data_IF_922134722642
#
_entry.id   IF_922134722642
#
_cell.length_a   1.000
_cell.length_b   1.000
_cell.length_c   1.000
_cell.angle_alpha   90.00
_cell.angle_beta   90.00
_cell.angle_gamma   90.00
#
_symmetry.space_group_name_H-M   'P 1'
#
loop_
_entity.id
_entity.type
_entity.pdbx_description
1 polymer ?
#
# COMPACT_ATOMS: atom_id res chain seq x y z
N UNK A 1 6.85 16.22 5.90
CA UNK A 1 7.46 17.30 5.78
C UNK A 1 7.10 18.76 6.43
N UNK A 2 6.12 18.42 7.54
CA UNK A 2 5.52 20.14 7.68
C UNK A 2 6.06 20.54 8.72
N UNK A 3 6.69 19.25 9.44
CA UNK A 3 7.36 19.09 10.86
C UNK A 3 6.07 18.86 12.32
N UNK A 4 4.99 18.19 11.76
CA UNK A 4 4.31 17.74 12.51
C UNK A 4 4.43 16.49 13.21
N UNK A 5 3.97 16.14 14.21
CA UNK A 5 4.17 15.10 14.28
C UNK A 5 3.09 14.03 13.97
N UNK A 6 4.24 12.84 13.05
CA UNK A 6 3.14 12.15 12.14
C UNK A 6 3.27 10.82 12.48
N UNK A 7 2.57 9.76 12.48
CA UNK A 7 2.49 8.22 12.34
C UNK A 7 1.86 7.72 11.13
N UNK A 8 2.66 7.01 10.96
CA UNK A 8 2.34 5.37 9.46
C UNK A 8 2.42 3.85 9.76
N UNK A 9 0.97 3.91 10.17
CA UNK A 9 0.39 2.26 10.44
C UNK A 9 -0.16 1.92 9.28
N UNK A 10 0.68 0.62 8.96
CA UNK A 10 -0.53 -0.93 8.06
C UNK A 10 -0.04 -1.65 8.66
N UNK A 11 -0.47 -2.41 7.17
CA UNK A 11 -0.20 -4.43 7.82
C UNK A 11 1.37 -4.70 6.92
N UNK A 12 1.83 -4.26 6.24
CA UNK A 12 3.07 -4.54 5.22
C UNK A 12 3.20 -2.79 4.29
N UNK A 13 4.51 -2.25 4.93
CA UNK A 13 4.50 -1.42 4.44
C UNK A 13 4.68 -1.35 2.47
N UNK A 14 4.54 -0.33 1.92
CA UNK A 14 4.83 -1.15 0.42
C UNK A 14 3.30 -1.32 -0.03
N UNK A 15 2.47 -2.20 0.31
CA UNK A 15 1.19 -2.61 0.23
C UNK A 15 1.51 -3.26 -1.38
N UNK A 16 0.49 -3.20 -2.10
CA UNK A 16 0.54 -4.17 -3.60
C UNK A 16 1.64 -4.16 -4.10
N UNK A 17 2.22 -2.93 -4.40
CA UNK A 17 3.73 -3.00 -5.53
C UNK A 17 4.98 -3.94 -5.05
N UNK A 18 4.32 -4.22 -3.24
CA UNK A 18 5.63 -5.41 -3.47
C UNK A 18 5.33 -6.72 -3.73
N UNK A 19 4.24 -7.34 -4.46
CA UNK A 19 3.88 -8.49 -5.22
C UNK A 19 3.43 -8.34 -6.58
N UNK A 20 4.33 -7.23 -7.19
CA UNK A 20 4.43 -6.56 -8.50
C UNK A 20 5.99 -7.01 -8.99
N UNK A 21 6.20 -7.64 -10.09
CA UNK A 21 7.52 -7.27 -10.37
C UNK A 21 7.92 -6.16 -11.37
N UNK A 22 7.35 -6.06 -12.91
CA UNK A 22 7.82 -4.72 -13.71
C UNK A 22 7.02 -3.85 -13.36
N UNK A 23 6.83 -2.47 -13.22
CA UNK A 23 6.92 -1.70 -13.41
C UNK A 23 7.10 -0.32 -13.94
N UNK A 24 6.48 -0.24 -15.58
CA UNK A 24 7.01 0.98 -16.09
C UNK A 24 6.06 1.76 -16.64
N UNK A 25 5.44 2.01 -15.94
CA UNK A 25 4.32 3.72 -15.66
C UNK A 25 4.18 4.58 -14.44
N UNK A 26 5.44 4.19 -13.72
CA UNK A 26 5.54 5.08 -12.54
C UNK A 26 6.67 6.19 -13.39
N UNK A 27 6.06 7.28 -13.94
CA UNK A 27 6.63 8.35 -13.89
C UNK A 27 7.62 8.72 -13.70
N UNK A 28 8.74 9.55 -15.16
CA UNK A 28 10.13 9.77 -14.79
C UNK A 28 10.73 8.53 -14.87
N UNK A 29 10.52 7.38 -14.35
CA UNK A 29 10.96 5.74 -14.09
C UNK A 29 10.67 4.99 -15.11
N UNK A 30 11.51 4.93 -16.38
CA UNK A 30 11.54 4.27 -17.18
C UNK A 30 10.75 3.01 -16.82
N UNK A 31 11.74 2.36 -15.86
CA UNK A 31 11.20 0.76 -15.64
C UNK A 31 11.99 0.44 -14.13
N UNK A 32 11.25 0.12 -13.13
CA UNK A 32 11.61 -0.80 -11.99
C UNK A 32 10.70 -1.57 -11.35
N UNK A 33 11.26 -2.34 -10.38
CA UNK A 33 10.54 -3.22 -9.91
C UNK A 33 10.35 -3.12 -8.54
N UNK A 34 9.00 -4.05 -8.20
CA UNK A 34 8.27 -3.43 -6.70
C UNK A 34 8.99 -3.40 -5.76
N UNK A 35 9.87 -4.31 -5.31
CA UNK A 35 10.65 -4.43 -3.79
C UNK A 35 11.64 -3.67 -4.32
N UNK A 36 11.83 -3.07 -5.33
CA UNK A 36 13.22 -1.54 -5.30
C UNK A 36 12.04 -0.38 -5.06
N UNK A 37 11.15 -0.34 -5.54
CA UNK A 37 10.11 0.70 -5.90
C UNK A 37 9.83 0.93 -3.81
N UNK A 38 9.14 -0.23 -3.76
CA UNK A 38 8.86 -0.15 -1.73
C UNK A 38 10.15 0.28 -0.95
N UNK A 39 11.60 -0.05 -1.23
CA UNK A 39 12.59 0.03 -0.53
C UNK A 39 12.49 1.62 -0.93
N UNK A 40 12.45 2.31 -2.17
CA UNK A 40 12.86 3.89 -2.48
C UNK A 40 11.66 4.15 -1.60
N UNK A 41 10.52 3.97 -1.56
CA UNK A 41 9.47 4.65 -0.84
C UNK A 41 10.06 4.43 0.97
N UNK A 42 10.19 3.43 1.24
CA UNK A 42 10.73 3.35 3.17
C UNK A 42 11.83 4.68 2.85
N UNK A 43 12.79 4.48 2.19
CA UNK A 43 14.02 5.42 2.12
C UNK A 43 13.05 6.65 2.15
N UNK A 44 12.88 7.25 1.22
CA UNK A 44 12.07 8.33 1.53
C UNK A 44 11.20 8.99 2.90
N UNK A 45 10.94 7.78 3.13
CA UNK A 45 9.87 8.17 4.37
C UNK A 45 10.66 8.25 5.50
N UNK A 46 11.82 7.52 5.55
CA UNK A 46 13.05 7.87 6.70
C UNK A 46 13.71 9.27 6.55
N UNK A 47 13.66 9.61 5.73
CA UNK A 47 14.58 11.43 5.38
C UNK A 47 14.06 12.42 6.41
N UNK A 48 12.08 11.89 7.02
CA UNK A 48 11.60 12.33 7.87
C UNK A 48 11.23 11.79 9.13
N UNK A 49 11.05 12.84 9.95
CA UNK A 49 10.10 12.49 11.35
C UNK A 49 9.22 11.71 11.35
N UNK A 50 8.91 10.74 10.84
CA UNK A 50 7.72 9.47 10.79
C UNK A 50 7.82 8.54 11.41
N UNK A 51 7.02 8.14 12.64
CA UNK A 51 6.59 6.74 13.40
C UNK A 51 6.17 6.09 12.45
N UNK A 52 6.77 5.19 11.56
CA UNK A 52 6.29 4.35 10.82
C UNK A 52 6.20 2.77 11.93
N UNK A 53 4.72 2.35 11.92
CA UNK A 53 4.39 1.23 12.49
C UNK A 53 4.00 0.14 11.37
N UNK A 54 4.65 -0.51 11.37
CA UNK A 54 4.46 -1.64 10.75
C UNK A 54 3.99 -3.30 10.94
N UNK A 55 3.39 -3.65 10.42
CA UNK A 55 2.18 -5.25 11.01
C UNK A 55 1.33 -4.56 11.83
N UNK A 56 0.77 -3.88 11.52
CA UNK A 56 -0.53 -3.57 12.28
C UNK A 56 -2.05 -3.20 11.65
N UNK A 57 -3.06 -3.71 12.13
CA UNK A 57 -3.92 -3.66 11.39
C UNK A 57 -5.15 -2.80 12.14
N UNK A 58 -5.72 -1.62 11.56
CA UNK A 58 -6.91 -0.98 12.02
C UNK A 58 -8.15 -1.63 11.90
N UNK A 59 -8.49 -1.59 12.98
CA UNK A 59 -9.80 -2.73 13.05
C UNK A 59 -11.41 -1.54 13.25
N UNK A 60 -10.93 -0.12 14.21
CA UNK A 60 -12.30 0.57 14.24
C UNK A 60 -11.69 2.20 14.35
N UNK A 61 -12.01 2.78 13.34
CA UNK A 61 -12.16 4.52 13.85
C UNK A 61 -13.02 4.76 14.51
N UNK A 62 -12.88 5.59 15.79
CA UNK A 62 -13.61 6.64 16.81
C UNK A 62 -13.54 7.76 16.15
N UNK A 63 -14.54 8.39 15.72
CA UNK A 63 -14.89 9.58 15.71
C UNK A 63 -14.37 10.84 16.72
N UNK A 64 -13.48 12.15 16.73
CA UNK A 64 -13.94 12.67 17.86
C UNK A 64 -15.30 13.31 18.40
N UNK A 65 -15.72 13.73 19.35
CA UNK A 65 -16.99 14.02 20.01
C UNK A 65 -17.37 15.29 19.51
N UNK A 66 -15.95 16.30 19.51
CA UNK A 66 -15.98 17.76 19.17
C UNK A 66 -15.26 18.16 18.54
N UNK A 67 -15.50 19.04 17.65
CA UNK A 67 -14.45 19.97 16.99
C UNK A 67 -12.98 20.27 17.93
N UNK A 68 -12.20 20.31 16.75
CA UNK A 68 -10.35 20.22 17.44
C UNK A 68 -10.75 18.97 18.42
N UNK A 69 -11.21 18.06 18.56
CA UNK A 69 -10.92 16.59 19.96
C UNK A 69 -9.97 15.72 18.86
N UNK A 70 -9.72 14.36 19.89
CA UNK A 70 -8.93 13.42 18.50
C UNK A 70 -10.01 12.19 18.92
N UNK A 71 -9.39 11.95 17.16
CA UNK A 71 -10.03 10.61 16.72
C UNK A 71 -8.65 9.19 17.49
N UNK A 72 -9.56 8.37 17.39
CA UNK A 72 -8.74 7.42 18.26
C UNK A 72 -9.11 6.29 16.74
N UNK A 73 -8.18 5.35 16.68
CA UNK A 73 -7.63 4.12 15.29
C UNK A 73 -7.12 2.82 16.81
N UNK A 74 -8.10 2.43 16.95
CA UNK A 74 -8.46 0.50 17.16
C UNK A 74 -7.76 0.17 16.83
N UNK A 75 -6.70 -1.23 16.43
CA UNK A 75 -5.73 -2.01 16.18
C UNK A 75 -6.31 -3.25 16.50
N UNK A 76 -6.32 -4.24 15.75
CA UNK A 76 -6.54 -5.82 15.84
C UNK A 76 -5.83 -6.52 16.92
N UNK A 77 -5.00 -5.72 17.42
CA UNK A 77 -3.89 -6.57 18.31
C UNK A 77 -4.05 -5.66 19.68
N UNK A 78 -5.12 -4.72 19.69
CA UNK A 78 -5.83 -4.45 21.24
C UNK A 78 -5.06 -2.79 21.51
N UNK A 79 -4.17 -2.47 20.50
CA UNK A 79 -3.68 -0.55 21.02
C UNK A 79 -5.01 0.35 20.23
N UNK A 80 -4.50 1.12 21.14
CA UNK A 80 -5.12 2.40 20.54
C UNK A 80 -4.45 3.85 20.47
N UNK A 81 -4.71 4.64 18.74
CA UNK A 81 -3.54 5.83 18.66
C UNK A 81 -4.69 6.77 18.78
N UNK A 82 -4.25 7.81 19.03
CA UNK A 82 -4.97 8.81 19.06
C UNK A 82 -4.77 10.22 18.08
N UNK A 83 -5.35 10.73 17.06
CA UNK A 83 -4.61 11.34 16.57
C UNK A 83 -5.78 12.70 16.41
N UNK A 84 -4.96 14.04 15.90
CA UNK A 84 -6.62 15.23 15.18
C UNK A 84 -6.96 15.18 13.82
N UNK A 85 -6.13 14.45 13.04
CA UNK A 85 -6.82 13.97 12.25
C UNK A 85 -5.87 12.95 11.35
N UNK A 86 -7.19 12.01 10.27
CA UNK A 86 -6.58 10.77 10.36
C UNK A 86 -6.49 10.71 8.73
N UNK A 87 -5.96 9.66 8.13
CA UNK A 87 -5.72 9.64 6.62
C UNK A 87 -6.08 8.15 6.47
N UNK A 88 -7.07 7.77 5.35
CA UNK A 88 -7.23 6.58 5.11
C UNK A 88 -6.70 6.38 3.90
N UNK A 89 -5.87 5.21 3.66
CA UNK A 89 -4.75 4.56 2.66
C UNK A 89 -4.90 3.30 2.96
N UNK A 90 -5.52 2.97 2.96
CA UNK A 90 -5.78 0.94 3.32
C UNK A 90 -5.83 0.07 1.97
N UNK A 91 -5.71 0.90 0.90
CA UNK A 91 -5.88 0.01 -0.86
C UNK A 91 -7.24 -0.26 -0.88
N UNK A 92 -7.11 -1.25 -1.91
CA UNK A 92 -7.83 -2.68 -1.77
C UNK A 92 -6.96 -3.98 -2.16
N UNK A 93 -8.00 -5.18 -2.25
CA UNK A 93 -7.90 -5.98 -2.33
C UNK A 93 -8.19 -6.37 -4.32
N UNK A 94 -7.70 -6.75 -4.76
CA UNK A 94 -8.18 -7.56 -6.36
C UNK A 94 -9.00 -9.10 -5.80
N UNK A 95 -9.86 -9.09 -6.59
CA UNK A 95 -10.81 -10.61 -6.36
C UNK A 95 -9.96 -11.55 -7.29
N UNK A 96 -9.66 -12.40 -6.70
CA UNK A 96 -9.18 -13.17 -7.66
C UNK A 96 -9.89 -14.64 -7.83
N UNK A 97 -9.69 -14.89 -8.67
CA UNK A 97 -10.71 -16.42 -9.19
C UNK A 97 -10.90 -17.48 -8.72
N UNK A 98 -9.51 -17.99 -7.59
CA UNK A 98 -9.22 -19.18 -7.15
C UNK A 98 -9.68 -20.31 -7.92
N UNK A 99 -9.10 -20.48 -8.88
CA UNK A 99 -8.91 -21.55 -9.51
C UNK A 99 -7.30 -22.10 -9.44
N UNK A 100 -7.53 -23.62 -9.78
CA UNK A 100 -5.87 -24.23 -10.02
C UNK A 100 -5.19 -23.37 -10.78
N UNK A 101 -3.80 -23.18 -10.80
CA UNK A 101 -2.66 -22.09 -11.32
C UNK A 101 -3.03 -20.85 -11.06
N UNK A 102 -3.78 -20.12 -10.90
CA UNK A 102 -3.82 -18.52 -10.89
C UNK A 102 -2.72 -18.49 -10.16
N UNK A 103 -2.47 -18.63 -9.03
CA UNK A 103 -0.92 -17.87 -8.12
C UNK A 103 0.11 -18.32 -8.56
N UNK A 104 0.18 -19.51 -9.40
CA UNK A 104 1.24 -20.20 -9.85
C UNK A 104 1.59 -19.56 -11.00
N UNK A 105 0.57 -18.65 -11.82
CA UNK A 105 1.02 -18.00 -12.81
C UNK A 105 0.97 -16.72 -12.90
N UNK A 106 0.95 -16.13 -11.29
CA UNK A 106 0.55 -14.36 -11.13
C UNK A 106 1.87 -14.21 -11.27
N UNK A 107 1.92 -13.30 -11.97
CA UNK A 107 3.41 -12.50 -12.37
C UNK A 107 4.17 -12.96 -13.80
N UNK A 108 3.97 -13.85 -14.11
CA UNK A 108 3.98 -14.90 -15.58
C UNK A 108 2.91 -15.18 -16.75
N UNK A 109 1.84 -13.81 -16.81
CA UNK A 109 0.58 -14.29 -17.51
C UNK A 109 -0.67 -14.04 -16.83
N UNK A 110 -1.14 -14.43 -15.63
CA UNK A 110 -2.18 -13.91 -14.97
C UNK A 110 -1.75 -12.51 -14.44
N UNK A 111 -2.58 -11.37 -14.55
CA UNK A 111 -2.21 -10.16 -14.38
C UNK A 111 -3.68 -9.44 -13.84
N UNK A 112 -3.70 -8.47 -12.97
CA UNK A 112 -4.89 -7.99 -12.58
C UNK A 112 -5.23 -6.29 -13.17
N UNK A 113 -3.78 -6.21 -13.81
CA UNK A 113 -4.16 -4.29 -14.17
C UNK A 113 -3.87 -4.47 -15.67
N UNK A 114 -4.63 -4.30 -16.99
CA UNK A 114 -4.60 -4.14 -18.28
C UNK A 114 -3.41 -2.91 -18.34
N UNK A 115 -3.92 -1.51 -17.70
CA UNK A 115 -3.25 -0.65 -18.20
C UNK A 115 -1.51 -0.77 -17.54
N UNK A 116 -1.29 -2.12 -16.73
CA UNK A 116 0.08 -2.24 -16.57
C UNK A 116 0.57 -3.15 -17.47
N UNK A 117 0.22 -4.22 -17.59
CA UNK A 117 1.01 -5.26 -18.52
C UNK A 117 0.50 -5.29 -19.83
N UNK A 118 -0.79 -4.40 -19.75
CA UNK A 118 -1.02 -4.52 -21.64
C UNK A 118 -0.27 -4.54 -22.53
N UNK A 119 0.77 -3.13 -22.32
CA UNK A 119 1.61 -3.07 -23.62
C UNK A 119 2.70 -4.35 -23.89
N UNK A 120 2.61 -5.55 -22.68
CA UNK A 120 3.78 -6.52 -23.06
C UNK A 120 2.82 -7.81 -23.61
N UNK A 121 1.72 -7.55 -24.41
CA UNK A 121 0.94 -8.73 -24.84
C UNK A 121 0.76 -8.19 -26.33
N UNK A 122 1.55 -7.28 -26.95
CA UNK A 122 1.17 -7.26 -28.56
C UNK A 122 1.46 -8.44 -29.12
N UNK A 123 0.87 -8.33 -30.26
CA UNK A 123 0.92 -9.63 -30.78
C UNK A 123 0.84 -11.20 -30.49
N UNK A 124 0.20 -11.13 -28.96
CA UNK A 124 -0.06 -12.19 -28.37
C UNK A 124 -1.68 -12.55 -28.30
N UNK A 125 -2.52 -13.78 -27.82
CA UNK A 125 -3.79 -14.03 -27.46
C UNK A 125 -3.89 -13.61 -25.91
N UNK A 126 -4.57 -13.20 -25.89
CA UNK A 126 -5.24 -13.07 -24.22
C UNK A 126 -5.98 -13.12 -23.88
#
# INVERSE_FOLDING_TARGET
>A
RKGIRTGLMGERFGGQVLDTVDIENYISVPKTEGQKLAGALKAHVSEYDVDVIDSQSASRLIPATVEGGLHQVETASGAVLKARSVIIATGAKWRNMNVPGEDQYRTKGVTYCPHCDGPLFKGKRV
#
